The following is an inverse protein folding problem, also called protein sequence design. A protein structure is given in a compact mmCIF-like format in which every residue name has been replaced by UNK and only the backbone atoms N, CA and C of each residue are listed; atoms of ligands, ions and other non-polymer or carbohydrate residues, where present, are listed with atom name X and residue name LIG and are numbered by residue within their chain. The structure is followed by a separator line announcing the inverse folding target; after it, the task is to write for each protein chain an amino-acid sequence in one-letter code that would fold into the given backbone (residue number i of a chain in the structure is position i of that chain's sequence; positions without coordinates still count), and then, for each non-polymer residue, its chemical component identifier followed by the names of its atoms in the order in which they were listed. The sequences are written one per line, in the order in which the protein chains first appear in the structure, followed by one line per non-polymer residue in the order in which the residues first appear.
data_IF_080353445008
#
_entry.id   IF_080353445008
#
_cell.length_a   1.000
_cell.length_b   1.000
_cell.length_c   1.000
_cell.angle_alpha   90.00
_cell.angle_beta   90.00
_cell.angle_gamma   90.00
#
_symmetry.space_group_name_H-M   'P 1'
#
loop_
_entity.id
_entity.type
_entity.pdbx_description
1 polymer ?
#
# COMPACT_ATOMS: atom_id res chain seq x y z
N UNK A 1 -3.06 4.53 13.66
CA UNK A 1 -2.59 6.07 13.96
C UNK A 1 -3.72 7.25 12.76
N UNK A 2 -3.14 8.50 13.33
CA UNK A 2 -4.25 9.44 12.11
C UNK A 2 -2.96 9.20 10.87
N UNK A 3 -3.51 8.96 9.91
CA UNK A 3 -3.44 8.63 8.29
C UNK A 3 -3.53 9.72 7.71
N UNK A 4 -4.14 11.03 7.83
CA UNK A 4 -4.76 12.09 7.79
C UNK A 4 -4.23 13.23 8.31
N UNK A 5 -3.63 14.92 8.20
CA UNK A 5 -4.00 16.01 8.87
C UNK A 5 -4.10 17.16 7.72
N UNK A 6 -4.42 18.08 8.47
CA UNK A 6 -4.78 19.56 7.93
C UNK A 6 -3.99 20.21 8.50
N UNK A 7 -3.09 21.01 7.12
CA UNK A 7 -2.27 21.78 7.27
C UNK A 7 -2.82 22.90 6.32
N UNK A 8 -2.85 24.34 7.02
CA UNK A 8 -3.15 25.72 6.11
C UNK A 8 -4.14 25.16 5.65
N UNK A 9 -5.35 24.62 5.93
CA UNK A 9 -6.41 24.27 5.25
C UNK A 9 -6.75 23.15 4.40
N UNK A 10 -5.53 22.69 3.97
CA UNK A 10 -5.45 21.12 3.04
C UNK A 10 -4.97 19.76 3.47
N UNK A 11 -5.72 19.10 3.08
CA UNK A 11 -5.72 17.74 3.56
C UNK A 11 -4.53 17.21 2.95
N UNK A 12 -3.78 16.96 4.08
CA UNK A 12 -2.63 16.04 3.27
C UNK A 12 -2.71 14.05 4.36
N UNK A 13 -2.46 13.29 3.26
CA UNK A 13 -2.19 11.85 3.28
C UNK A 13 -0.89 11.14 4.00
N UNK A 14 -0.40 10.63 4.52
CA UNK A 14 0.44 10.09 5.31
C UNK A 14 0.89 8.67 4.32
N UNK A 15 2.24 8.25 4.01
CA UNK A 15 2.19 7.44 3.18
C UNK A 15 1.86 6.11 3.03
N UNK A 16 2.04 5.49 4.43
CA UNK A 16 1.23 4.18 4.31
C UNK A 16 -0.41 4.73 4.35
N UNK A 17 -0.82 6.20 4.55
CA UNK A 17 -2.26 6.18 4.41
C UNK A 17 -2.43 6.40 2.74
N UNK A 18 -1.58 6.55 1.72
CA UNK A 18 -2.18 6.13 0.47
C UNK A 18 -2.34 5.06 0.15
N UNK A 19 -1.21 3.88 0.49
CA UNK A 19 -1.66 2.54 0.92
C UNK A 19 -2.95 2.14 1.21
N UNK A 20 -3.31 2.60 2.06
CA UNK A 20 -4.75 2.47 3.39
C UNK A 20 -5.83 3.26 2.35
N UNK A 21 -5.73 4.16 1.46
CA UNK A 21 -6.82 4.81 0.56
C UNK A 21 -6.91 3.96 -0.93
N UNK A 22 -5.36 3.70 -1.21
CA UNK A 22 -5.74 1.95 -2.65
C UNK A 22 -6.67 1.00 -1.99
N UNK A 23 -6.35 0.87 -0.38
CA UNK A 23 -7.25 -0.43 0.25
C UNK A 23 -8.63 -0.31 -0.05
N UNK A 24 -9.22 1.07 0.50
CA UNK A 24 -10.09 1.55 0.62
C UNK A 24 -10.85 2.21 -0.75
N UNK A 25 -10.45 2.36 -2.21
CA UNK A 25 -10.79 2.75 -3.52
C UNK A 25 -10.90 1.02 -3.96
N UNK A 26 -10.58 0.21 -3.79
CA UNK A 26 -10.52 -1.24 -4.16
C UNK A 26 -11.53 -1.70 -3.22
N UNK A 27 -11.76 -2.18 -2.11
CA UNK A 27 -12.82 -2.28 -1.87
C UNK A 27 -14.24 -2.03 -1.20
N UNK A 28 -14.32 -0.55 -1.36
CA UNK A 28 -15.63 0.17 -1.43
C UNK A 28 -15.58 0.67 -3.14
N UNK A 29 -15.33 1.21 -3.46
CA UNK A 29 -15.43 1.62 -5.21
C UNK A 29 -15.34 1.30 -6.16
N UNK A 30 -14.49 -0.49 -5.53
CA UNK A 30 -13.69 -1.04 -7.36
C UNK A 30 -13.31 -0.88 -8.40
N UNK A 31 -11.99 0.13 -7.56
CA UNK A 31 -11.82 0.61 -8.51
C UNK A 31 -10.40 -0.06 -9.13
N UNK A 32 -10.15 -0.46 -10.06
CA UNK A 32 -9.36 -1.41 -10.81
C UNK A 32 -7.53 -0.71 -10.53
N UNK A 33 -7.56 0.87 -10.43
CA UNK A 33 -6.00 1.10 -10.02
C UNK A 33 -5.95 1.13 -8.93
N UNK A 34 -6.55 0.91 -7.75
CA UNK A 34 -6.02 1.12 -6.15
C UNK A 34 -5.88 -0.71 -5.97
N UNK A 35 -6.83 -1.52 -7.18
CA UNK A 35 -6.22 -2.96 -6.68
C UNK A 35 -4.96 -2.90 -7.42
N UNK A 36 -4.69 -2.56 -8.35
CA UNK A 36 -3.11 -2.84 -9.28
C UNK A 36 -2.12 -1.90 -8.23
N UNK A 37 -2.53 -0.54 -7.48
CA UNK A 37 -1.62 -0.53 -6.50
C UNK A 37 -1.48 -0.99 -4.98
N UNK A 38 -2.23 -1.99 -5.02
CA UNK A 38 -1.68 -2.50 -4.07
C UNK A 38 -1.24 -4.05 -4.32
N UNK A 39 -1.32 -4.49 -5.70
CA UNK A 39 -0.19 -5.64 -6.28
C UNK A 39 1.12 -5.21 -6.36
N UNK A 40 1.39 -3.66 -6.37
CA UNK A 40 2.59 -2.89 -6.88
C UNK A 40 3.06 -3.42 -5.33
N UNK A 41 2.16 -3.18 -4.37
CA UNK A 41 2.64 -3.29 -2.71
C UNK A 41 3.07 -4.44 -2.37
N UNK A 42 2.34 -5.31 -2.95
CA UNK A 42 2.22 -6.94 -2.29
C UNK A 42 4.20 -7.17 -3.17
N UNK A 43 4.36 -6.78 -4.22
CA UNK A 43 5.34 -6.82 -5.40
C UNK A 43 6.72 -6.24 -4.67
N UNK A 44 6.41 -4.58 -3.95
CA UNK A 44 7.51 -3.91 -3.04
C UNK A 44 7.45 -4.88 -1.92
N UNK A 45 6.72 -5.49 -1.04
CA UNK A 45 7.27 -6.36 -0.06
C UNK A 45 7.50 -7.71 -0.28
N UNK A 46 7.14 -8.47 -1.14
CA UNK A 46 8.51 -9.05 -2.08
C UNK A 46 10.15 -9.11 -1.80
N UNK A 47 10.33 -7.68 -2.39
CA UNK A 47 11.89 -7.09 -3.07
C UNK A 47 12.22 -6.88 -1.72
N UNK A 48 11.23 -6.34 -0.46
CA UNK A 48 12.29 -6.36 0.63
C UNK A 48 12.23 -7.25 1.67
N UNK A 49 12.17 -8.38 1.19
CA UNK A 49 12.58 -9.16 2.22
C UNK A 49 11.38 -9.68 3.11
N UNK A 50 10.12 -9.41 2.76
CA UNK A 50 8.65 -10.60 3.70
C UNK A 50 8.85 -11.83 3.81
N UNK A 51 9.17 -12.57 2.74
CA UNK A 51 9.61 -13.95 2.88
C UNK A 51 8.49 -14.83 2.32
N UNK A 52 7.85 -13.97 1.27
CA UNK A 52 6.85 -14.25 0.47
C UNK A 52 6.70 -13.99 -1.10
N UNK A 53 6.30 -14.85 -2.02
CA UNK A 53 6.32 -13.94 -3.77
C UNK A 53 5.21 -13.01 -3.59
N UNK A 54 5.39 -12.24 -4.57
CA UNK A 54 3.88 -10.95 -4.69
C UNK A 54 2.69 -11.70 -4.74
N UNK A 55 2.25 -12.84 -5.46
CA UNK A 55 1.24 -13.70 -5.44
C UNK A 55 0.57 -14.02 -4.01
N UNK A 56 1.45 -14.76 -3.60
CA UNK A 56 1.12 -15.29 -2.38
C UNK A 56 0.64 -13.98 -1.39
N UNK A 57 1.53 -12.68 -1.02
CA UNK A 57 1.16 -11.89 -0.58
C UNK A 57 -0.01 -11.39 -0.83
N UNK A 58 0.17 -11.10 -2.12
CA UNK A 58 -1.53 -10.83 -2.73
C UNK A 58 -2.81 -11.66 -2.05
N UNK A 59 -3.01 -13.00 -2.43
CA UNK A 59 -3.80 -13.75 -1.88
C UNK A 59 -4.01 -13.67 -0.89
N UNK A 60 -3.21 -13.54 0.10
CA UNK A 60 -3.16 -13.46 1.62
C UNK A 60 -3.88 -11.83 1.91
N UNK A 61 -3.32 -10.87 1.45
CA UNK A 61 -4.42 -9.94 1.10
C UNK A 61 -5.54 -9.44 0.76
N UNK A 62 -5.80 -10.47 0.22
CA UNK A 62 -6.97 -10.30 -0.76
C UNK A 62 -7.72 -11.20 0.35
N UNK A 63 -8.10 -12.14 1.18
CA UNK A 63 -8.21 -13.10 1.81
C UNK A 63 -8.75 -12.22 3.14
N UNK A 64 -8.02 -11.43 3.40
CA UNK A 64 -8.36 -10.55 4.75
C UNK A 64 -9.66 -9.76 4.84
N UNK A 65 -10.28 -9.47 5.87
CA UNK A 65 -10.79 -8.62 5.99
C UNK A 65 -10.59 -7.11 6.27
N UNK A 66 -11.40 -6.26 6.56
CA UNK A 66 -11.05 -5.13 6.45
C UNK A 66 -10.51 -4.26 7.04
N UNK A 67 -10.57 -4.56 8.72
CA UNK A 67 -9.60 -4.47 9.67
C UNK A 67 -8.97 -4.87 9.89
N UNK A 68 -8.44 -6.16 9.81
CA UNK A 68 -7.12 -7.18 9.53
C UNK A 68 -5.75 -6.21 8.29
N UNK A 69 -6.52 -6.52 7.19
CA UNK A 69 -6.03 -5.49 6.16
C UNK A 69 -5.49 -4.59 6.42
N UNK A 70 -5.97 -3.60 6.80
CA UNK A 70 -5.46 -2.11 7.64
C UNK A 70 -4.15 -2.46 8.33
N UNK A 71 -4.83 -2.95 9.26
CA UNK A 71 -3.46 -3.71 10.55
C UNK A 71 -2.42 -3.77 9.54
N UNK A 72 -2.79 -5.25 8.84
CA UNK A 72 -1.77 -5.93 8.20
C UNK A 72 -0.68 -4.63 7.51
N UNK A 73 -1.59 -3.82 6.60
CA UNK A 73 -0.49 -2.96 5.96
C UNK A 73 -0.08 -2.22 6.69
N UNK A 74 -0.10 -1.21 7.96
CA UNK A 74 0.00 -0.65 8.94
C UNK A 74 1.03 -1.50 9.04
N UNK A 75 1.61 -2.77 9.60
CA UNK A 75 2.49 -3.24 10.12
C UNK A 75 3.77 -3.76 9.14
N UNK A 76 3.60 -4.16 8.16
CA UNK A 76 4.06 -5.08 6.91
C UNK A 76 4.94 -3.15 6.45
N UNK A 77 4.36 -2.26 6.35
CA UNK A 77 4.57 -0.87 6.03
C UNK A 77 5.87 -0.59 6.74
N UNK A 78 5.34 -0.73 8.54
CA UNK A 78 6.58 -0.16 9.02
C UNK A 78 7.51 -0.91 9.05
N UNK A 79 7.65 -2.51 9.21
CA UNK A 79 8.76 -3.04 8.93
C UNK A 79 9.22 -3.45 7.43
N UNK A 80 9.05 -3.18 6.44
CA UNK A 80 9.37 -3.39 5.22
C UNK A 80 9.87 -2.52 4.54
N UNK A 81 9.41 -1.31 4.85
CA UNK A 81 9.44 -0.16 3.81
C UNK A 81 10.92 0.88 4.60
N UNK A 82 11.94 0.89 4.38
CA UNK A 82 12.83 1.75 4.81
C UNK A 82 13.16 3.14 4.44
N UNK A 83 12.49 3.56 2.82
CA UNK A 83 11.96 4.32 2.19
C UNK A 83 10.73 4.71 1.71
N UNK A 84 10.09 5.68 2.70
CA UNK A 84 8.22 5.55 2.19
C UNK A 84 7.88 6.37 1.09
N UNK A 85 8.75 7.46 0.80
CA UNK A 85 8.54 7.80 -0.74
C UNK A 85 8.48 7.02 -1.73
N UNK A 86 9.78 6.15 -1.95
CA UNK A 86 10.27 5.46 -2.71
C UNK A 86 9.44 4.26 -3.02
N UNK A 87 8.65 3.42 -1.48
CA UNK A 87 7.69 3.39 -1.44
C UNK A 87 5.85 3.33 -2.28
N UNK A 88 6.36 4.77 -1.76
CA UNK A 88 4.60 5.30 -2.67
C UNK A 88 4.75 5.41 -4.08
N UNK A 89 5.89 6.01 -4.49
CA UNK A 89 6.06 6.02 -5.86
C UNK A 89 6.04 4.66 -6.63
N UNK A 90 6.43 3.66 -6.12
CA UNK A 90 6.63 2.25 -6.90
C UNK A 90 5.08 1.94 -6.76
N UNK A 91 4.38 2.14 -5.40
CA UNK A 91 2.62 1.81 -5.35
C UNK A 91 1.90 2.50 -6.73
N UNK A 92 2.02 3.39 -6.69
CA UNK A 92 1.33 4.44 -7.62
C UNK A 92 2.05 4.16 -9.38
N UNK A 93 2.99 3.81 -9.33
CA UNK A 93 3.76 2.93 -10.84
C UNK A 93 3.82 4.72 -11.22
N UNK A 94 4.38 5.59 -10.77
CA UNK A 94 5.69 6.62 -10.99
C UNK A 94 7.02 6.27 -10.88
N UNK A 95 7.41 5.28 -10.33
CA UNK A 95 8.30 4.59 -11.09
C UNK A 95 8.54 3.75 -12.19
N UNK A 96 9.27 4.56 -13.30
CA UNK A 96 9.81 3.87 -14.19
C UNK A 96 10.81 2.73 -14.14
N UNK A 97 10.33 1.34 -14.56
CA UNK A 97 11.04 0.43 -13.89
C UNK A 97 12.37 0.67 -15.24
N UNK A 98 13.65 1.08 -15.46
CA UNK A 98 14.58 0.90 -16.51
C UNK A 98 15.21 -0.32 -16.28
N UNK A 99 14.21 -1.11 -17.57
CA UNK A 99 14.91 -2.61 -17.82
C UNK A 99 16.18 -2.74 -18.47
#
# INVERSE_FOLDING_TARGET
MEHTKIVNGEHYVSTVGVVLLALHGWRTERKEPCQNALRRYCEYLAMHGYGAGSTTIWEHLAGMGDREATRWIENTFKRFVADPVAAVEYVLGMVVQCQ
#
